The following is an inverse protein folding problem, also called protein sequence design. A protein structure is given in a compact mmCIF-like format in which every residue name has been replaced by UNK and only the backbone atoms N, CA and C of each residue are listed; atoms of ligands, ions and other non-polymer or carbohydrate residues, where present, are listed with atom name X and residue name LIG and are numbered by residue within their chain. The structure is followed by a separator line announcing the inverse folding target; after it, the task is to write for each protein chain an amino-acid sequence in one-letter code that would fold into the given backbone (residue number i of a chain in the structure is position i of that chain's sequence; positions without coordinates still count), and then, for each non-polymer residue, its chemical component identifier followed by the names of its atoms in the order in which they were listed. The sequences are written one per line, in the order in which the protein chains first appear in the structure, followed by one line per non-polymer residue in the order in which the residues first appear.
data_IF_813599410092
#
_entry.id   IF_813599410092
#
_cell.length_a   1.000
_cell.length_b   1.000
_cell.length_c   1.000
_cell.angle_alpha   90.00
_cell.angle_beta   90.00
_cell.angle_gamma   90.00
#
_symmetry.space_group_name_H-M   'P 1'
#
loop_
_entity.id
_entity.type
_entity.pdbx_description
1 polymer ?
#
# COMPACT_ATOMS: atom_id res chain seq x y z
N UNK A 1 14.53 -13.86 -3.57
CA UNK A 1 15.80 -14.55 -4.24
C UNK A 1 17.31 -13.79 -4.00
N UNK A 2 16.75 -12.15 -3.22
CA UNK A 2 17.70 -11.37 -3.58
C UNK A 2 18.62 -11.63 -2.40
N UNK A 3 17.88 -12.15 -1.35
CA UNK A 3 18.89 -12.46 -0.33
C UNK A 3 20.22 -13.19 0.11
N UNK A 4 19.06 -14.80 -1.02
CA UNK A 4 19.74 -15.52 -1.07
C UNK A 4 21.20 -15.48 -2.01
N UNK A 5 21.43 -14.63 -3.18
CA UNK A 5 22.40 -13.89 -3.70
C UNK A 5 23.17 -13.08 -3.48
N UNK A 6 22.90 -12.77 -2.79
CA UNK A 6 23.68 -11.63 -2.14
C UNK A 6 24.15 -11.93 -0.60
N UNK A 7 23.68 -12.86 -0.20
CA UNK A 7 24.88 -14.25 0.91
C UNK A 7 25.57 -15.04 0.29
N UNK A 8 25.59 -15.41 -1.20
CA UNK A 8 26.35 -16.29 -2.24
C UNK A 8 27.45 -15.05 -2.18
N UNK A 9 27.15 -13.94 -2.57
CA UNK A 9 28.33 -12.57 -3.15
C UNK A 9 29.35 -12.76 -1.81
N UNK A 10 28.44 -12.38 -0.90
CA UNK A 10 28.93 -12.47 0.46
C UNK A 10 30.33 -13.45 1.20
N UNK A 11 30.14 -14.50 1.02
CA UNK A 11 30.33 -15.93 1.02
C UNK A 11 31.65 -16.32 0.07
N UNK A 12 31.06 -15.76 -1.43
CA UNK A 12 32.52 -15.80 -2.44
C UNK A 12 33.41 -15.03 -1.86
N UNK A 13 33.41 -13.74 -1.73
CA UNK A 13 34.04 -12.85 -1.21
C UNK A 13 35.01 -13.16 0.25
N UNK A 14 34.04 -13.81 1.05
CA UNK A 14 35.08 -13.99 2.26
C UNK A 14 34.35 -15.27 2.87
N UNK A 15 34.37 -16.55 3.09
CA UNK A 15 33.38 -17.21 3.81
C UNK A 15 33.44 -17.12 5.22
N UNK A 16 34.75 -16.78 5.58
CA UNK A 16 34.65 -16.14 7.25
C UNK A 16 34.52 -14.75 7.76
N UNK A 17 33.83 -14.01 6.53
CA UNK A 17 33.35 -12.59 7.20
C UNK A 17 32.50 -12.26 7.53
N UNK A 18 32.28 -11.01 8.41
CA UNK A 18 31.35 -10.54 9.51
C UNK A 18 30.13 -10.41 8.51
N UNK A 19 29.78 -9.97 7.40
CA UNK A 19 29.09 -10.15 6.54
C UNK A 19 27.97 -11.23 6.14
N UNK A 20 28.63 -12.40 5.80
CA UNK A 20 28.42 -13.27 5.71
C UNK A 20 27.57 -14.20 6.80
N UNK A 21 27.81 -13.90 7.73
CA UNK A 21 28.01 -14.50 9.07
C UNK A 21 26.70 -13.94 9.42
N UNK A 22 26.23 -12.68 9.44
CA UNK A 22 25.14 -11.54 9.48
C UNK A 22 23.89 -12.13 8.18
N UNK A 23 24.06 -12.68 7.07
CA UNK A 23 23.46 -13.44 6.08
C UNK A 23 22.71 -14.28 6.75
N UNK A 24 23.79 -15.63 7.34
CA UNK A 24 23.38 -16.56 8.27
C UNK A 24 22.34 -16.61 8.97
N UNK A 25 23.08 -15.64 10.00
CA UNK A 25 22.09 -15.52 10.91
C UNK A 25 20.64 -14.94 10.51
N UNK A 26 20.21 -14.33 9.33
CA UNK A 26 19.13 -14.38 9.26
C UNK A 26 18.44 -14.97 7.54
N UNK A 27 18.73 -16.37 7.73
CA UNK A 27 18.11 -17.74 7.16
C UNK A 27 16.88 -17.96 7.86
N UNK A 28 16.81 -18.00 9.28
CA UNK A 28 15.46 -18.46 10.17
C UNK A 28 14.71 -17.73 9.30
N UNK A 29 14.67 -16.22 9.48
CA UNK A 29 14.00 -15.27 9.53
C UNK A 29 13.27 -15.74 7.97
N UNK A 30 13.78 -16.55 6.98
CA UNK A 30 12.99 -16.94 5.76
C UNK A 30 12.15 -17.92 5.78
N UNK A 31 12.01 -19.01 6.93
CA UNK A 31 11.55 -20.37 7.27
C UNK A 31 10.07 -20.44 7.97
N UNK A 32 9.94 -20.78 7.29
CA UNK A 32 8.14 -21.29 7.64
C UNK A 32 7.58 -22.59 8.06
N UNK A 33 7.64 -23.06 9.27
CA UNK A 33 7.03 -24.70 9.61
C UNK A 33 5.32 -24.50 9.59
N UNK A 34 5.16 -25.11 7.65
CA UNK A 34 4.19 -25.54 8.22
C UNK A 34 2.97 -27.13 7.83
N UNK A 35 1.37 -26.96 7.40
CA UNK A 35 1.12 -28.39 7.77
C UNK A 35 1.65 -29.65 7.08
N UNK A 36 2.45 -28.60 5.72
CA UNK A 36 2.82 -29.83 4.70
C UNK A 36 4.10 -29.48 4.88
N UNK A 37 5.08 -29.44 5.90
CA UNK A 37 6.70 -29.10 6.34
C UNK A 37 7.17 -28.02 6.14
N UNK A 38 8.24 -27.96 6.26
CA UNK A 38 8.96 -26.96 5.77
C UNK A 38 9.09 -25.90 4.47
N UNK A 39 8.84 -24.59 4.74
CA UNK A 39 8.55 -24.25 3.25
C UNK A 39 9.90 -22.55 3.80
N UNK A 40 10.55 -22.00 2.73
CA UNK A 40 10.78 -20.65 2.43
C UNK A 40 9.70 -20.03 1.72
N UNK A 41 9.74 -18.46 2.97
CA UNK A 41 9.14 -17.66 2.31
C UNK A 41 10.09 -16.34 1.71
N UNK A 42 9.24 -15.34 1.17
CA UNK A 42 9.76 -14.16 1.10
C UNK A 42 10.27 -13.54 1.79
N UNK A 43 9.81 -12.89 2.75
CA UNK A 43 10.27 -11.80 4.10
C UNK A 43 8.99 -12.02 5.14
N UNK A 44 7.91 -12.65 4.61
CA UNK A 44 6.69 -12.46 5.61
C UNK A 44 5.64 -11.52 5.34
N UNK A 45 4.24 -11.55 5.57
CA UNK A 45 3.24 -10.37 5.84
C UNK A 45 2.69 -9.55 6.81
N UNK A 46 3.61 -9.48 7.85
CA UNK A 46 3.24 -9.04 9.22
C UNK A 46 2.88 -7.79 9.38
N UNK A 47 3.31 -7.00 8.54
CA UNK A 47 2.36 -5.55 8.98
C UNK A 47 1.65 -5.62 7.93
N UNK A 48 1.42 -5.98 6.85
CA UNK A 48 0.41 -5.88 6.14
C UNK A 48 -1.11 -6.81 6.45
N UNK A 49 -0.75 -7.95 7.72
CA UNK A 49 -1.48 -8.50 7.59
C UNK A 49 -2.44 -8.15 9.14
N UNK A 50 -1.65 -7.22 9.76
CA UNK A 50 -1.68 -6.99 10.94
C UNK A 50 -2.74 -5.13 10.80
N UNK A 51 -2.01 -4.42 9.30
CA UNK A 51 -2.70 -3.54 9.19
C UNK A 51 -4.69 -3.87 8.78
N UNK A 52 -4.53 -4.92 7.88
CA UNK A 52 -5.42 -5.51 7.51
C UNK A 52 -6.66 -5.99 8.82
N UNK A 53 -5.88 -6.75 9.61
CA UNK A 53 -6.88 -7.25 10.89
C UNK A 53 -7.47 -6.11 11.47
N UNK A 54 -6.18 -5.21 11.78
CA UNK A 54 -6.91 -3.52 12.31
C UNK A 54 -8.31 -3.01 12.05
N UNK A 55 -7.87 -2.73 11.09
CA UNK A 55 -9.20 -2.38 10.04
C UNK A 55 -10.20 -3.24 9.87
N UNK A 56 -10.15 -4.54 10.00
CA UNK A 56 -11.60 -5.15 10.31
C UNK A 56 -12.10 -5.40 11.49
N UNK A 57 -11.28 -5.58 12.97
CA UNK A 57 -11.59 -5.32 13.98
C UNK A 57 -12.48 -3.95 14.20
N UNK A 58 -11.61 -2.85 13.79
CA UNK A 58 -12.28 -1.68 13.70
C UNK A 58 -13.84 -1.37 13.18
N UNK A 59 -13.78 -2.06 11.75
CA UNK A 59 -14.91 -2.61 11.35
C UNK A 59 -16.35 -3.27 11.65
N UNK A 60 -15.87 -4.20 12.49
CA UNK A 60 -16.60 -5.59 12.99
C UNK A 60 -16.81 -4.55 14.70
N UNK A 61 -16.20 -3.90 15.03
CA UNK A 61 -16.94 -3.44 16.47
C UNK A 61 -16.33 -4.06 17.51
N UNK A 62 -14.97 -4.76 17.39
CA UNK A 62 -14.05 -5.48 18.18
C UNK A 62 -13.15 -4.72 18.47
N UNK A 63 -13.38 -3.49 19.21
CA UNK A 63 -11.97 -2.71 19.30
C UNK A 63 -11.32 -3.29 20.64
N UNK A 64 -11.77 -4.14 21.08
CA UNK A 64 -11.27 -4.38 22.55
C UNK A 64 -9.84 -5.38 22.56
N UNK A 65 -9.38 -5.55 21.57
CA UNK A 65 -8.59 -6.32 20.93
C UNK A 65 -7.30 -6.09 20.10
N UNK A 66 -6.67 -4.53 20.32
CA UNK A 66 -5.75 -3.98 19.55
C UNK A 66 -4.83 -3.49 20.49
N UNK A 67 -3.62 -3.85 20.05
CA UNK A 67 -2.28 -3.54 20.60
C UNK A 67 -1.08 -3.08 19.83
N UNK A 68 -0.20 -1.29 19.86
CA UNK A 68 0.59 -0.98 19.02
C UNK A 68 2.30 -1.10 18.98
N UNK A 69 2.23 -0.61 17.66
CA UNK A 69 4.23 -0.83 17.22
C UNK A 69 5.19 0.32 17.11
N UNK A 70 6.10 0.67 17.72
CA UNK A 70 6.24 2.11 17.90
C UNK A 70 8.07 2.50 17.29
N UNK A 71 8.53 1.83 16.31
CA UNK A 71 10.09 2.39 16.51
C UNK A 71 10.78 2.21 14.92
N UNK A 72 11.35 3.26 14.50
CA UNK A 72 12.09 3.15 13.02
C UNK A 72 13.65 3.57 13.69
N UNK A 73 14.57 2.58 12.30
CA UNK A 73 15.73 3.02 12.01
C UNK A 73 16.51 3.51 10.78
N UNK A 74 18.04 3.64 11.41
CA UNK A 74 18.86 4.72 10.87
C UNK A 74 19.93 4.62 9.44
N UNK A 75 19.63 5.16 8.27
CA UNK A 75 20.98 4.61 7.28
C UNK A 75 20.68 6.20 6.13
N UNK A 76 21.40 6.78 5.56
CA UNK A 76 21.84 7.26 4.06
C UNK A 76 21.37 6.38 3.26
N UNK A 77 20.28 6.59 2.49
CA UNK A 77 19.56 5.55 1.25
C UNK A 77 19.69 6.37 -0.09
N UNK A 78 20.08 6.67 -0.30
CA UNK A 78 20.13 7.73 -1.34
C UNK A 78 21.14 7.31 -2.37
N UNK A 79 22.09 6.97 -1.95
CA UNK A 79 23.61 6.60 -2.63
C UNK A 79 23.13 4.70 -3.05
N UNK A 80 22.18 4.17 -2.64
CA UNK A 80 22.03 2.73 -3.16
C UNK A 80 20.69 2.63 -3.83
N UNK A 81 20.64 3.87 -4.37
CA UNK A 81 18.54 4.11 -5.21
C UNK A 81 17.79 3.58 -4.82
N UNK A 82 17.91 3.69 -3.36
CA UNK A 82 16.42 3.78 -2.32
C UNK A 82 15.60 4.86 -2.15
N UNK A 83 14.34 4.60 -2.27
CA UNK A 83 13.31 5.76 -1.74
C UNK A 83 13.41 6.26 -0.68
N UNK A 84 12.54 7.15 0.00
CA UNK A 84 12.81 7.92 1.04
C UNK A 84 11.34 6.76 1.80
N UNK A 85 11.78 6.07 3.06
CA UNK A 85 11.45 5.38 4.24
C UNK A 85 11.18 5.86 5.17
N UNK A 86 11.13 6.82 5.76
CA UNK A 86 10.99 7.29 6.66
C UNK A 86 9.78 7.79 7.04
N UNK A 87 8.69 7.45 8.10
CA UNK A 87 7.23 7.46 8.12
C UNK A 87 6.55 6.39 7.28
N UNK A 88 7.01 5.53 6.34
CA UNK A 88 6.26 4.22 5.98
C UNK A 88 6.65 2.89 6.56
N UNK A 89 5.76 2.28 6.09
CA UNK A 89 5.65 0.98 6.16
C UNK A 89 6.20 0.01 5.48
N UNK A 90 6.30 -1.12 5.99
CA UNK A 90 7.48 -2.54 4.72
C UNK A 90 5.88 -2.94 5.15
N UNK A 91 6.11 -4.17 4.06
CA UNK A 91 5.01 -5.55 3.80
C UNK A 91 5.69 -6.15 5.29
N UNK A 92 6.70 -6.49 5.69
CA UNK A 92 6.76 -7.69 6.49
C UNK A 92 6.98 -7.10 7.88
N UNK A 93 8.46 -6.44 8.32
CA UNK A 93 8.63 -6.49 9.43
C UNK A 93 9.65 -4.90 9.54
N UNK A 94 10.29 -4.39 10.79
CA UNK A 94 10.80 -3.01 10.84
C UNK A 94 12.31 -3.46 10.13
N UNK A 95 12.75 -4.88 9.88
CA UNK A 95 14.25 -4.99 9.68
C UNK A 95 14.20 -5.00 7.78
N UNK A 96 13.06 -5.24 7.54
CA UNK A 96 13.18 -5.63 5.61
C UNK A 96 13.39 -4.22 5.23
N UNK A 97 13.37 -2.79 6.06
CA UNK A 97 13.47 -1.18 5.76
C UNK A 97 12.97 -1.16 4.35
N UNK A 98 12.43 -2.22 3.51
CA UNK A 98 11.56 -1.69 2.30
C UNK A 98 10.08 -1.30 2.27
N UNK A 99 9.74 0.39 2.25
CA UNK A 99 8.86 0.78 2.09
C UNK A 99 7.95 0.45 1.20
N UNK A 100 6.70 0.41 1.26
CA UNK A 100 5.61 -0.08 0.09
C UNK A 100 4.40 0.61 0.47
N UNK A 101 3.97 1.53 -0.71
CA UNK A 101 3.24 2.52 -0.76
C UNK A 101 1.55 2.25 -0.19
N UNK A 102 1.24 1.30 -0.67
CA UNK A 102 -0.59 0.46 0.37
C UNK A 102 0.13 0.37 1.49
N UNK A 103 1.05 -0.86 1.63
CA UNK A 103 1.25 -1.07 3.13
C UNK A 103 1.21 0.20 4.24
N UNK A 104 2.35 1.32 3.94
CA UNK A 104 2.13 2.69 4.36
C UNK A 104 0.63 3.46 4.41
N UNK A 105 -0.22 2.84 3.47
CA UNK A 105 -1.40 3.63 3.42
C UNK A 105 -2.41 3.29 4.43
N UNK A 106 -2.23 1.95 3.94
CA UNK A 106 -3.76 1.14 5.10
C UNK A 106 -2.63 1.08 6.87
N UNK A 107 -1.34 1.22 6.89
CA UNK A 107 -1.19 1.47 8.36
C UNK A 107 -0.98 2.94 8.83
N UNK A 108 -1.38 3.51 7.72
CA UNK A 108 -1.26 5.35 8.16
C UNK A 108 -2.91 5.37 8.58
N UNK A 109 -3.90 4.58 7.74
CA UNK A 109 -5.58 4.16 7.96
C UNK A 109 -5.53 3.86 9.40
N UNK A 110 -4.83 3.12 9.92
CA UNK A 110 -5.12 2.15 11.25
C UNK A 110 -4.88 2.98 12.28
N UNK A 111 -3.51 3.92 11.92
CA UNK A 111 -2.89 4.64 13.13
C UNK A 111 -3.90 6.28 13.12
N UNK A 112 -4.70 6.32 12.24
CA UNK A 112 -5.35 7.59 12.43
C UNK A 112 -6.85 7.65 12.94
N UNK A 113 -6.93 6.41 12.44
CA UNK A 113 -8.75 5.49 13.18
C UNK A 113 -8.58 5.09 14.54
N UNK A 114 -7.05 5.10 14.72
CA UNK A 114 -6.87 4.29 16.26
C UNK A 114 -6.33 5.69 16.83
N UNK A 115 -5.95 6.69 16.47
CA UNK A 115 -5.71 8.25 17.12
C UNK A 115 -7.14 8.68 17.18
N UNK A 116 -8.24 8.19 17.19
CA UNK A 116 -9.43 8.52 17.06
C UNK A 116 -9.84 8.01 18.46
N UNK A 117 -10.18 7.17 19.19
CA UNK A 117 -10.25 6.38 19.77
C UNK A 117 -9.69 6.67 21.36
N UNK A 118 -9.96 6.19 22.39
CA UNK A 118 -9.69 6.60 23.79
C UNK A 118 -8.70 6.70 23.92
N UNK A 119 -7.80 7.00 24.53
CA UNK A 119 -6.21 7.02 24.84
C UNK A 119 -6.00 5.80 25.86
N UNK A 120 -7.69 5.30 26.76
CA UNK A 120 -7.28 3.98 27.62
C UNK A 120 -7.81 2.38 26.63
N UNK A 121 -7.91 2.86 25.47
CA UNK A 121 -8.16 1.55 24.64
C UNK A 121 -6.45 1.62 23.83
N UNK A 122 -5.81 2.21 23.43
CA UNK A 122 -4.89 2.63 22.09
C UNK A 122 -3.72 2.87 22.64
N UNK A 123 -3.58 3.63 24.35
CA UNK A 123 -2.48 4.25 24.93
C UNK A 123 -1.79 5.52 24.54
N UNK A 124 -0.72 6.01 24.50
CA UNK A 124 -0.08 7.10 24.26
C UNK A 124 -0.57 7.56 22.77
N UNK A 125 -0.94 8.61 22.34
CA UNK A 125 -0.96 8.77 20.61
C UNK A 125 -0.06 9.10 20.14
N UNK A 126 0.10 8.80 18.61
CA UNK A 126 1.56 9.29 17.90
C UNK A 126 1.60 10.43 17.77
N UNK A 127 3.02 10.83 17.89
CA UNK A 127 3.06 12.29 17.23
C UNK A 127 2.30 12.61 15.90
N UNK A 128 1.97 13.64 15.49
CA UNK A 128 1.60 14.19 14.56
C UNK A 128 2.49 14.57 13.44
N UNK A 129 3.81 14.71 13.38
CA UNK A 129 4.87 14.52 12.89
C UNK A 129 5.39 13.41 12.02
N UNK A 130 4.73 12.25 12.95
CA UNK A 130 4.88 10.99 12.23
C UNK A 130 3.88 10.62 11.39
N UNK A 131 2.62 11.29 11.30
CA UNK A 131 1.74 11.16 10.01
C UNK A 131 1.89 12.03 8.75
N UNK A 132 2.85 13.10 9.06
CA UNK A 132 3.14 14.40 8.35
C UNK A 132 4.02 13.35 7.33
N UNK A 133 5.49 12.45 8.19
CA UNK A 133 6.07 11.88 7.26
C UNK A 133 4.90 10.41 6.30
N UNK A 134 4.27 10.18 6.84
CA UNK A 134 3.70 9.23 5.96
C UNK A 134 3.07 10.10 4.60
N UNK A 135 2.55 10.88 4.81
CA UNK A 135 1.87 11.64 3.73
C UNK A 135 2.89 11.97 3.06
N UNK A 136 4.07 12.92 3.48
CA UNK A 136 4.79 13.19 2.52
C UNK A 136 5.69 12.08 1.41
N UNK A 137 5.93 11.20 2.03
CA UNK A 137 6.03 9.52 0.76
C UNK A 137 4.87 9.71 0.16
N UNK A 138 3.34 9.22 0.71
CA UNK A 138 2.59 8.69 -0.60
C UNK A 138 2.50 10.11 -1.65
N UNK A 139 2.60 11.47 -1.11
CA UNK A 139 2.66 12.33 -1.94
C UNK A 139 3.53 12.49 -3.17
N UNK A 140 4.47 11.87 -2.82
CA UNK A 140 6.10 11.68 -3.61
C UNK A 140 5.71 10.50 -4.51
N UNK A 141 5.10 9.56 -4.57
CA UNK A 141 4.49 8.14 -5.02
C UNK A 141 3.70 8.50 -6.51
N UNK A 142 3.16 9.82 -6.47
CA UNK A 142 2.20 9.61 -7.90
C UNK A 142 2.73 10.25 -9.01
N UNK A 143 2.16 9.56 -9.82
CA UNK A 143 2.60 9.33 -11.16
C UNK A 143 2.04 10.67 -11.97
N UNK A 144 2.47 11.07 -13.19
CA UNK A 144 1.83 12.61 -13.75
C UNK A 144 0.68 12.01 -14.40
N UNK A 145 0.08 11.01 -14.09
CA UNK A 145 -1.02 10.10 -14.85
C UNK A 145 -1.91 10.42 -13.70
N UNK A 146 -1.83 10.59 -12.76
CA UNK A 146 -2.51 10.61 -11.16
C UNK A 146 -2.32 9.23 -10.17
N UNK A 147 -1.88 8.01 -11.47
CA UNK A 147 -1.59 6.86 -10.18
C UNK A 147 -0.48 6.74 -9.09
N UNK A 148 -0.95 6.02 -8.24
CA UNK A 148 0.12 5.68 -6.96
C UNK A 148 1.24 4.59 -7.30
N UNK A 149 2.37 4.42 -7.09
CA UNK A 149 3.36 3.24 -7.26
C UNK A 149 3.28 2.26 -6.14
N UNK A 150 3.77 1.13 -6.67
CA UNK A 150 4.02 0.36 -4.91
C UNK A 150 5.30 1.22 -4.10
N UNK A 151 6.86 0.90 -5.17
CA UNK A 151 7.75 1.04 -4.54
C UNK A 151 8.51 2.35 -4.11
N UNK A 152 8.43 2.89 -6.16
CA UNK A 152 9.36 4.23 -5.78
C UNK A 152 8.45 4.64 -7.16
N UNK A 153 8.77 6.17 -6.94
CA UNK A 153 8.02 7.09 -8.29
C UNK A 153 8.36 6.22 -9.53
N UNK A 154 7.36 5.77 -10.20
CA UNK A 154 6.98 5.58 -11.61
C UNK A 154 7.39 6.42 -12.57
N UNK A 155 8.62 6.30 -13.49
CA UNK A 155 9.06 7.58 -14.54
C UNK A 155 9.97 6.81 -15.22
N UNK A 156 9.86 6.02 -15.71
CA UNK A 156 10.76 4.73 -16.56
C UNK A 156 9.68 4.62 -17.62
N UNK A 157 10.43 4.47 -19.17
CA UNK A 157 9.64 4.42 -19.93
C UNK A 157 9.07 3.22 -20.53
N UNK A 158 7.74 2.64 -20.73
CA UNK A 158 7.21 1.40 -20.63
C UNK A 158 8.00 0.82 -22.05
N UNK A 159 8.39 1.08 -23.21
CA UNK A 159 9.20 0.18 -23.93
C UNK A 159 10.30 -0.55 -23.31
N UNK A 160 11.29 -0.38 -22.24
CA UNK A 160 11.87 -0.72 -21.46
C UNK A 160 11.55 -2.08 -20.64
N UNK A 161 9.95 -2.48 -20.82
CA UNK A 161 9.32 -3.56 -20.94
C UNK A 161 10.27 -5.12 -21.60
N UNK A 162 10.25 -4.32 -22.85
CA UNK A 162 10.79 -5.16 -24.43
C UNK A 162 12.39 -6.00 -23.88
N UNK A 163 13.24 -5.10 -22.68
CA UNK A 163 13.78 -5.73 -22.18
C UNK A 163 14.03 -6.63 -21.05
N UNK A 164 12.35 -6.72 -20.90
CA UNK A 164 12.50 -8.04 -19.75
C UNK A 164 13.44 -9.41 -20.13
N UNK A 165 14.44 -10.13 -19.56
CA UNK A 165 14.78 -11.37 -19.74
C UNK A 165 13.81 -12.28 -18.75
N UNK A 166 13.20 -11.99 -18.25
CA UNK A 166 12.29 -13.22 -18.08
C UNK A 166 11.40 -13.60 -19.21
N UNK A 167 11.47 -15.02 -18.87
CA UNK A 167 10.43 -15.83 -19.63
C UNK A 167 9.01 -15.84 -18.72
N UNK A 168 9.09 -15.92 -17.60
CA UNK A 168 7.50 -15.98 -16.96
C UNK A 168 7.04 -15.02 -15.81
N UNK A 169 7.65 -14.65 -15.73
CA UNK A 169 6.77 -12.87 -15.26
C UNK A 169 7.04 -11.53 -16.32
N UNK A 170 5.88 -11.09 -16.20
CA UNK A 170 5.93 -9.92 -16.70
C UNK A 170 5.44 -8.42 -16.06
N UNK A 171 6.00 -7.01 -16.79
CA UNK A 171 5.78 -6.36 -15.90
C UNK A 171 6.84 -6.15 -14.63
N UNK A 172 7.71 -6.12 -14.65
CA UNK A 172 9.44 -6.50 -13.48
C UNK A 172 9.97 -5.13 -13.76
N UNK A 173 10.35 -4.79 -15.32
CA UNK A 173 11.78 -3.87 -15.84
C UNK A 173 11.49 -2.77 -14.99
N UNK A 174 10.20 -2.07 -14.88
CA UNK A 174 10.01 -0.79 -14.73
C UNK A 174 8.93 -0.64 -13.49
N UNK A 175 8.91 -0.23 -12.59
CA UNK A 175 7.76 0.25 -12.01
C UNK A 175 6.67 1.05 -12.34
N UNK A 176 5.06 0.52 -11.92
CA UNK A 176 4.17 0.99 -12.85
C UNK A 176 3.18 1.17 -11.67
N UNK A 177 1.88 2.24 -11.98
CA UNK A 177 1.06 2.84 -11.68
C UNK A 177 0.04 1.72 -10.69
N UNK A 178 -0.55 1.34 -9.69
CA UNK A 178 -1.41 0.30 -9.48
C UNK A 178 -2.78 0.86 -9.26
N UNK A 179 -4.29 -0.17 -9.23
CA UNK A 179 -5.45 0.35 -8.68
C UNK A 179 -5.23 0.29 -7.62
N UNK A 180 -4.93 -0.54 -6.57
CA UNK A 180 -4.51 -0.45 -5.55
C UNK A 180 -3.88 0.36 -4.58
N UNK A 181 -2.38 0.41 -5.13
CA UNK A 181 -1.89 1.82 -4.07
C UNK A 181 -2.63 3.01 -4.28
N UNK A 182 -3.16 3.40 -5.41
CA UNK A 182 -3.84 4.25 -6.16
C UNK A 182 -5.32 4.57 -5.06
N UNK A 183 -5.91 3.70 -4.84
CA UNK A 183 -7.20 3.95 -3.92
C UNK A 183 -6.60 3.54 -2.72
N UNK A 184 -5.70 2.60 -2.20
CA UNK A 184 -5.26 2.32 -0.90
C UNK A 184 -5.27 4.46 -0.39
N UNK A 185 -3.71 5.31 -1.38
CA UNK A 185 -3.59 6.52 -1.16
C UNK A 185 -4.32 7.17 -0.85
N UNK A 186 -5.88 6.91 -1.83
CA UNK A 186 -7.16 8.15 -1.58
C UNK A 186 -7.62 8.12 -0.05
N UNK A 187 -7.98 6.78 -0.27
CA UNK A 187 -8.81 6.45 1.48
C UNK A 187 -7.61 7.37 2.87
N UNK A 188 -6.42 6.65 2.67
CA UNK A 188 -6.27 7.09 4.01
C UNK A 188 -5.69 8.94 3.53
N UNK A 189 -5.28 9.50 2.49
CA UNK A 189 -5.54 10.97 2.48
C UNK A 189 -6.83 11.72 2.93
N UNK A 190 -7.71 11.72 2.46
CA UNK A 190 -9.28 11.75 2.48
C UNK A 190 -9.28 11.39 4.07
N UNK A 191 -9.07 10.36 4.78
CA UNK A 191 -9.30 10.79 6.65
C UNK A 191 -7.83 11.00 7.33
N UNK A 192 -6.88 10.81 6.48
CA UNK A 192 -5.88 12.08 7.52
C UNK A 192 -6.14 13.17 7.16
N UNK A 193 -7.00 14.11 6.20
CA UNK A 193 -7.30 15.34 5.88
C UNK A 193 -8.41 15.47 6.73
N UNK A 194 -9.34 14.70 7.46
CA UNK A 194 -10.54 15.00 8.11
C UNK A 194 -9.91 15.25 9.60
N UNK A 195 -8.69 14.32 10.19
CA UNK A 195 -7.86 14.68 11.47
C UNK A 195 -6.58 16.45 11.30
N UNK A 196 -6.25 16.30 10.00
CA UNK A 196 -5.40 17.47 9.91
C UNK A 196 -5.77 18.48 8.34
N UNK A 197 -6.63 18.66 9.03
CA UNK A 197 -7.18 19.48 7.68
C UNK A 197 -6.36 20.78 7.05
N UNK A 198 -5.24 20.96 7.59
CA UNK A 198 -4.15 22.70 7.31
C UNK A 198 -2.88 21.55 6.75
N UNK A 199 -2.80 20.53 7.38
CA UNK A 199 -1.34 20.19 6.44
C UNK A 199 -1.41 19.77 4.88
N UNK A 200 -0.67 20.73 4.12
CA UNK A 200 -0.70 20.18 2.71
C UNK A 200 -1.84 19.67 1.75
N UNK A 201 -2.59 20.45 2.20
CA UNK A 201 -4.36 20.73 2.25
C UNK A 201 -4.48 20.71 0.37
N UNK A 202 -3.72 21.48 -0.20
CA UNK A 202 -4.10 21.92 -2.14
C UNK A 202 -3.40 20.37 -2.39
N UNK A 203 -2.12 20.21 -1.92
CA UNK A 203 -1.64 19.00 -2.53
C UNK A 203 -2.40 18.10 -2.66
N UNK A 204 -2.85 17.79 -1.16
CA UNK A 204 -3.68 15.97 -0.96
C UNK A 204 -5.04 16.78 -2.04
N UNK A 205 -5.34 17.59 -1.77
CA UNK A 205 -6.73 17.53 -2.92
C UNK A 205 -6.36 17.43 -4.24
N UNK A 206 -5.39 17.95 -4.75
CA UNK A 206 -4.97 17.51 -5.70
C UNK A 206 -4.55 16.30 -6.27
N UNK A 207 -3.52 15.52 -5.15
CA UNK A 207 -3.37 13.90 -5.37
C UNK A 207 -4.42 13.54 -5.42
N UNK A 208 -5.76 13.73 -4.54
CA UNK A 208 -6.88 12.58 -4.69
C UNK A 208 -7.55 13.30 -5.82
N UNK A 209 -7.83 14.25 -6.56
CA UNK A 209 -8.50 14.33 -7.81
C UNK A 209 -7.89 13.57 -9.09
N UNK A 210 -6.33 13.78 -9.06
CA UNK A 210 -6.06 13.21 -10.11
C UNK A 210 -5.99 11.75 -10.13
N UNK A 211 -5.79 11.13 -8.96
CA UNK A 211 -5.76 9.58 -8.37
C UNK A 211 -7.19 9.08 -8.70
N UNK A 212 -8.22 9.85 -8.50
CA UNK A 212 -9.48 9.31 -9.02
C UNK A 212 -9.58 9.43 -10.18
N UNK A 213 -8.56 10.58 -11.16
CA UNK A 213 -9.04 10.40 -12.77
C UNK A 213 -8.10 9.16 -13.33
N UNK A 214 -7.11 9.10 -13.13
CA UNK A 214 -6.51 7.79 -13.05
C UNK A 214 -7.17 6.21 -13.09
N UNK A 215 -7.52 6.33 -11.97
CA UNK A 215 -9.08 4.90 -11.69
C UNK A 215 -9.84 5.30 -12.70
N UNK A 216 -10.64 6.20 -13.04
CA UNK A 216 -11.98 6.02 -14.47
C UNK A 216 -11.49 6.05 -15.17
N UNK A 217 -9.97 6.44 -15.61
CA UNK A 217 -8.99 6.06 -17.29
C UNK A 217 -8.85 4.97 -17.36
N UNK A 218 -8.31 4.26 -16.28
CA UNK A 218 -7.68 2.65 -16.28
C UNK A 218 -9.24 1.53 -16.69
N UNK A 219 -10.57 1.97 -16.01
CA UNK A 219 -11.20 1.00 -15.68
C UNK A 219 -11.52 0.81 -17.15
N UNK A 220 -11.70 -0.97 -17.30
CA UNK A 220 -12.25 -1.80 -18.67
C UNK A 220 -13.64 -1.70 -19.21
N UNK A 221 -13.88 -1.88 -20.13
CA UNK A 221 -15.29 -1.50 -20.60
C UNK A 221 -16.17 -2.43 -20.24
N UNK A 222 -16.09 -3.46 -19.67
CA UNK A 222 -17.26 -4.32 -18.71
C UNK A 222 -17.20 -3.76 -17.19
N UNK A 223 -16.71 -2.34 -17.12
CA UNK A 223 -16.66 -2.02 -15.37
C UNK A 223 -15.62 -2.27 -14.59
N UNK A 224 -14.79 -3.31 -14.50
CA UNK A 224 -13.91 -4.10 -13.90
C UNK A 224 -12.56 -3.70 -14.23
N UNK A 225 -11.79 -3.69 -13.07
CA UNK A 225 -10.18 -3.40 -12.82
C UNK A 225 -9.74 -4.49 -12.94
N UNK A 226 -8.80 -4.42 -13.31
CA UNK A 226 -7.63 -5.47 -13.33
C UNK A 226 -6.93 -5.44 -11.92
N UNK A 227 -6.55 -6.98 -11.15
CA UNK A 227 -5.94 -6.64 -9.64
C UNK A 227 -4.47 -7.27 -9.79
N UNK A 228 -3.63 -6.59 -9.61
CA UNK A 228 -2.03 -7.08 -9.94
C UNK A 228 -1.56 -7.74 -8.42
N UNK A 229 -1.81 -7.26 -7.85
CA UNK A 229 -1.51 -7.66 -6.36
C UNK A 229 -2.42 -8.82 -5.47
N UNK A 230 -3.46 -9.41 -6.25
CA UNK A 230 -4.81 -9.98 -6.11
C UNK A 230 -5.17 -10.46 -6.81
N UNK A 231 -5.88 -11.88 -6.65
CA UNK A 231 -6.66 -12.61 -7.68
C UNK A 231 -8.18 -12.42 -7.87
N UNK A 232 -8.57 -11.68 -9.09
CA UNK A 232 -7.85 -10.44 -9.87
C UNK A 232 -8.79 -9.53 -9.99
N UNK A 233 -9.55 -9.23 -11.12
CA UNK A 233 -11.08 -8.63 -11.26
C UNK A 233 -12.03 -7.94 -9.71
N UNK A 234 -12.67 -9.30 -8.90
CA UNK A 234 -12.87 -9.54 -7.88
C UNK A 234 -11.67 -8.15 -6.94
N UNK A 235 -10.67 -8.12 -6.60
CA UNK A 235 -9.42 -8.17 -5.89
C UNK A 235 -9.34 -6.42 -6.38
N UNK A 236 -8.86 -6.32 -7.76
CA UNK A 236 -9.04 -4.57 -8.47
C UNK A 236 -10.20 -4.04 -8.37
N UNK A 237 -11.35 -4.60 -8.55
CA UNK A 237 -12.54 -3.42 -8.74
C UNK A 237 -12.90 -3.17 -6.79
N UNK A 238 -12.81 -4.00 -5.97
CA UNK A 238 -13.20 -3.88 -4.24
C UNK A 238 -11.59 -2.38 -4.27
N UNK A 239 -10.66 -2.19 -4.62
CA UNK A 239 -9.94 -1.42 -4.51
C UNK A 239 -10.46 -0.46 -5.06
N UNK A 240 -10.33 -0.41 -6.43
CA UNK A 240 -11.46 1.30 -6.73
C UNK A 240 -12.42 1.50 -6.47
N UNK A 241 -13.31 0.67 -6.23
CA UNK A 241 -14.44 1.17 -5.32
C UNK A 241 -14.03 1.71 -4.44
N UNK A 242 -13.78 1.30 -3.47
CA UNK A 242 -12.91 1.74 -2.38
C UNK A 242 -12.64 3.09 -2.00
N UNK A 243 -11.56 2.90 -3.23
CA UNK A 243 -10.68 4.75 -3.25
C UNK A 243 -12.39 5.36 -3.72
N UNK A 244 -12.90 5.26 -4.38
CA UNK A 244 -13.60 6.65 -5.39
C UNK A 244 -14.71 6.77 -4.11
N UNK A 245 -15.19 5.21 -3.91
CA UNK A 245 -16.08 6.19 -3.03
C UNK A 245 -15.48 6.77 -1.85
N UNK A 246 -14.21 6.41 -1.30
CA UNK A 246 -13.90 7.54 -0.14
C UNK A 246 -13.45 8.77 -0.78
N UNK A 247 -12.88 9.07 -1.99
CA UNK A 247 -13.06 10.35 -2.39
C UNK A 247 -14.64 11.22 -2.78
N UNK A 248 -15.87 10.42 -2.29
CA UNK A 248 -17.17 11.11 -2.42
C UNK A 248 -17.82 10.59 -3.81
N UNK A 249 -17.38 9.60 -4.25
CA UNK A 249 -18.12 9.53 -5.28
C UNK A 249 -19.19 8.52 -4.94
N UNK A 250 -19.73 8.59 -6.12
CA UNK A 250 -22.01 7.56 -5.29
C UNK A 250 -22.37 7.07 -6.73
N UNK A 251 -23.20 6.24 -6.93
CA UNK A 251 -24.09 6.61 -7.50
C UNK A 251 -24.58 7.74 -8.82
N UNK A 252 -24.47 8.52 -7.98
CA UNK A 252 -25.92 9.99 -8.72
C UNK A 252 -24.64 10.55 -9.13
N UNK A 253 -23.47 10.94 -8.61
CA UNK A 253 -22.29 12.25 -9.46
C UNK A 253 -21.34 11.31 -9.88
N UNK A 254 -21.06 9.84 -10.10
CA UNK A 254 -20.30 9.45 -11.75
C UNK A 254 -21.04 9.62 -12.64
N UNK A 255 -20.20 10.06 -13.78
CA UNK A 255 -20.27 10.40 -15.01
C UNK A 255 -21.25 9.32 -15.44
N UNK A 256 -22.84 9.27 -15.65
CA UNK A 256 -23.15 7.68 -16.55
C UNK A 256 -23.12 7.66 -18.02
N UNK A 257 -21.89 8.68 -18.03
CA UNK A 257 -22.02 8.36 -19.48
C UNK A 257 -20.48 8.40 -20.35
N UNK A 258 -20.38 7.35 -20.84
CA UNK A 258 -19.80 7.26 -21.69
C UNK A 258 -19.07 5.15 -21.80
N UNK A 259 -20.02 4.89 -20.97
CA UNK A 259 -19.70 3.16 -21.57
C UNK A 259 -21.05 2.43 -22.55
N UNK A 260 -21.23 2.70 -23.77
CA UNK A 260 -22.32 2.27 -24.27
C UNK A 260 -22.29 0.17 -23.65
N UNK A 261 -23.75 0.36 -24.02
CA UNK A 261 -24.29 -1.19 -23.82
C UNK A 261 -24.10 -1.57 -22.45
N UNK A 262 -23.25 -1.42 -21.48
CA UNK A 262 -22.94 -2.38 -20.26
C UNK A 262 -22.59 -1.78 -19.08
N UNK A 263 -23.57 -0.95 -19.17
CA UNK A 263 -23.75 0.50 -17.45
C UNK A 263 -24.23 -0.49 -16.46
N UNK A 264 -24.66 -1.41 -16.57
CA UNK A 264 -25.60 -2.01 -15.81
C UNK A 264 -24.69 -3.18 -14.55
N UNK A 265 -23.20 -3.44 -14.79
CA UNK A 265 -22.46 -4.04 -14.14
C UNK A 265 -21.92 -2.94 -12.78
N UNK A 266 -21.12 -1.73 -13.27
CA UNK A 266 -20.05 -0.88 -12.59
C UNK A 266 -21.24 -0.38 -12.09
N UNK A 267 -22.77 -0.26 -12.28
CA UNK A 267 -23.33 0.71 -11.62
C UNK A 267 -23.82 0.26 -10.40
N UNK A 268 -23.79 -1.22 -10.43
CA UNK A 268 -24.42 -2.09 -9.17
C UNK A 268 -23.27 -2.14 -8.44
N UNK A 269 -22.41 -2.09 -8.49
CA UNK A 269 -21.02 -2.28 -7.45
C UNK A 269 -20.65 -1.30 -6.99
N UNK A 270 -20.97 0.29 -7.09
CA UNK A 270 -20.16 1.24 -6.23
C UNK A 270 -21.62 1.66 -5.21
N UNK A 271 -22.57 1.01 -5.53
CA UNK A 271 -23.62 1.01 -4.67
C UNK A 271 -23.97 -0.01 -2.99
N UNK A 272 -22.65 -1.07 -3.06
CA UNK A 272 -22.33 -1.87 -2.13
C UNK A 272 -21.19 -1.53 -1.53
N UNK A 273 -20.31 -0.80 -2.77
CA UNK A 273 -19.04 -0.25 -1.86
C UNK A 273 -19.44 1.13 -0.74
N UNK A 274 -20.49 1.68 -1.30
CA UNK A 274 -20.57 3.29 -0.33
C UNK A 274 -21.86 2.68 1.26
N UNK A 275 -22.04 1.42 1.34
CA UNK A 275 -22.54 0.66 2.77
C UNK A 275 -21.19 0.35 3.39
N UNK A 276 -19.97 0.36 3.17
CA UNK A 276 -19.40 -0.29 3.47
C UNK A 276 -18.04 -0.34 4.55
N UNK A 277 -17.90 1.31 3.93
CA UNK A 277 -17.02 2.58 4.67
C UNK A 277 -17.93 2.72 5.59
N UNK A 278 -17.45 2.12 7.00
CA UNK A 278 -18.22 3.17 8.57
C UNK A 278 -17.94 4.58 8.46
N UNK A 279 -19.03 5.34 8.47
CA UNK A 279 -19.12 6.10 9.17
C UNK A 279 -18.89 5.97 10.54
N UNK A 280 -17.65 6.30 11.15
CA UNK A 280 -18.01 6.74 12.50
C UNK A 280 -18.93 7.90 13.01
N UNK A 281 -19.68 6.99 13.66
CA UNK A 281 -20.96 7.64 14.26
C UNK A 281 -19.78 8.42 15.78
N UNK A 282 -19.41 9.65 15.62
CA UNK A 282 -18.98 10.50 16.47
C UNK A 282 -19.52 10.50 18.08
#
# INVERSE_FOLDING_TARGET
MEKVLCMLACWVEDPNGDYFKKHLARIPDYIWVAEDEIKMHSFGSQEWDTGFSVQALLASNLINEIRPVKDNPPSDFKKMYRHISKGSWTFSDQDHEWQVSDCSTEDLKCCVLMSMLSQEIVGEKLEPERFYDAVNVLLSLQSKNGGGAAWEPAGASEWLEMLNPTEFFADIVIEHEYVECTSSAISALVLFKKLNPGYRKKEIENFIANAVRFLENIQMPDGSWYGNWGVCFTYGSWFALGGLAAAGKTYKNCPVGNCGGNAHSSVSILQLATCSLPEPEL
#
